data_IF_676574520714
#
_entry.id   IF_676574520714
#
_cell.length_a   1.000
_cell.length_b   1.000
_cell.length_c   1.000
_cell.angle_alpha   90.00
_cell.angle_beta   90.00
_cell.angle_gamma   90.00
#
_symmetry.space_group_name_H-M   'P 1'
#
loop_
_entity.id
_entity.type
_entity.pdbx_description
1 polymer ?
#
# COMPACT_ATOMS: atom_id res chain seq x y z
N UNK A 1 19.71 -8.90 17.60
CA UNK A 1 18.65 -8.49 16.98
C UNK A 1 19.01 -7.55 15.70
N UNK A 2 18.20 -7.54 14.57
CA UNK A 2 18.65 -7.48 13.79
C UNK A 2 17.96 -5.85 13.80
N UNK A 3 18.78 -4.23 13.07
CA UNK A 3 18.60 -3.59 13.02
C UNK A 3 17.88 -2.58 12.57
N UNK A 4 17.06 -3.67 12.00
CA UNK A 4 16.55 -2.72 10.70
C UNK A 4 15.57 -1.99 10.41
N UNK A 5 14.94 -1.56 11.51
CA UNK A 5 14.12 -0.20 11.80
C UNK A 5 14.80 0.77 12.87
N UNK A 6 14.50 2.29 12.25
CA UNK A 6 15.79 3.27 12.31
C UNK A 6 14.23 3.99 13.69
N UNK A 7 13.26 3.47 13.56
CA UNK A 7 11.92 4.07 14.29
C UNK A 7 10.84 3.41 15.29
N UNK A 8 11.32 3.88 16.49
CA UNK A 8 10.15 3.19 17.24
C UNK A 8 9.16 3.73 17.48
N UNK A 9 8.41 3.03 18.00
CA UNK A 9 6.30 3.33 18.12
C UNK A 9 6.59 4.06 18.64
N UNK A 10 6.59 4.75 19.88
CA UNK A 10 6.93 6.03 20.18
C UNK A 10 7.14 7.45 19.98
N UNK A 11 8.15 7.12 18.72
CA UNK A 11 8.85 8.35 17.60
C UNK A 11 7.63 8.32 16.26
N UNK A 12 6.47 7.49 16.39
CA UNK A 12 5.62 7.84 15.35
C UNK A 12 4.38 8.57 15.43
N UNK A 13 4.32 9.92 14.49
CA UNK A 13 2.80 10.20 14.72
C UNK A 13 2.22 9.90 13.94
N UNK A 14 0.67 9.21 14.33
CA UNK A 14 -0.21 9.17 13.60
C UNK A 14 -0.99 10.14 13.08
N UNK A 15 -0.73 10.06 11.42
CA UNK A 15 -1.72 11.53 10.72
C UNK A 15 -3.22 10.66 10.47
N UNK A 16 -4.24 11.05 10.72
CA UNK A 16 -5.93 10.60 10.32
C UNK A 16 -6.82 12.13 9.86
N UNK A 17 -5.89 12.91 9.85
CA UNK A 17 -6.70 14.28 9.18
C UNK A 17 -6.60 14.11 7.38
N UNK A 18 -7.82 13.86 6.65
CA UNK A 18 -7.84 13.94 5.64
C UNK A 18 -7.06 14.75 4.47
N UNK A 19 -7.09 16.44 5.32
CA UNK A 19 -6.81 17.44 4.49
C UNK A 19 -5.05 17.34 4.09
N UNK A 20 -4.28 16.86 5.56
CA UNK A 20 -3.35 16.81 6.10
C UNK A 20 -2.33 15.31 5.17
N UNK A 21 -2.77 14.28 4.88
CA UNK A 21 -2.99 13.51 4.27
C UNK A 21 -3.09 13.68 2.53
N UNK A 22 -3.88 14.33 2.35
CA UNK A 22 -4.12 14.89 0.99
C UNK A 22 -2.72 15.88 0.26
N UNK A 23 -2.32 16.92 1.25
CA UNK A 23 -1.19 17.69 1.27
C UNK A 23 -0.06 16.84 1.34
N UNK A 24 0.35 16.10 2.08
CA UNK A 24 1.50 15.12 1.92
C UNK A 24 1.16 14.50 0.46
N UNK A 25 0.51 13.85 0.04
CA UNK A 25 0.23 13.33 -1.29
C UNK A 25 0.70 14.15 -2.16
N UNK A 26 0.09 15.60 -2.55
CA UNK A 26 0.58 16.20 -3.22
C UNK A 26 1.87 16.38 -3.52
N UNK A 27 2.88 16.95 -2.13
CA UNK A 27 3.92 17.37 -1.89
C UNK A 27 5.06 15.61 -2.09
N UNK A 28 4.54 14.62 -2.25
CA UNK A 28 5.40 13.83 -2.50
C UNK A 28 5.16 13.11 -3.76
N UNK A 29 3.83 13.90 -4.34
CA UNK A 29 3.61 13.48 -5.98
C UNK A 29 2.75 11.71 -6.09
N UNK A 30 2.46 11.37 -4.58
CA UNK A 30 2.15 10.23 -4.61
C UNK A 30 0.37 10.56 -4.85
N UNK A 31 0.30 9.50 -5.66
CA UNK A 31 -1.16 9.20 -6.62
C UNK A 31 -1.91 7.89 -5.81
N UNK A 32 -2.83 8.05 -4.72
CA UNK A 32 -3.48 6.94 -3.82
C UNK A 32 -4.44 5.99 -4.63
N UNK A 33 -4.22 5.04 -4.71
CA UNK A 33 -5.02 3.93 -5.15
C UNK A 33 -6.28 4.08 -5.54
N UNK A 34 -7.62 3.92 -5.92
CA UNK A 34 -8.47 3.67 -6.05
C UNK A 34 -9.27 2.97 -4.83
N UNK A 35 -10.40 3.30 -4.04
CA UNK A 35 -10.86 2.35 -2.95
C UNK A 35 -10.92 0.71 -3.40
N UNK A 36 -11.24 0.67 -4.94
CA UNK A 36 -11.55 -0.69 -5.38
C UNK A 36 -9.97 -1.58 -5.26
N UNK A 37 -9.23 -0.51 -5.73
CA UNK A 37 -8.16 -1.33 -5.94
C UNK A 37 -7.25 -1.61 -4.57
N UNK A 38 -7.42 -0.51 -3.70
CA UNK A 38 -6.69 -0.75 -2.26
C UNK A 38 -7.07 -1.97 -1.79
N UNK A 39 -8.98 -2.57 -1.71
CA UNK A 39 -9.34 -3.81 -1.03
C UNK A 39 -8.70 -4.68 -1.99
N UNK A 40 -8.64 -4.69 -2.96
CA UNK A 40 -8.10 -5.69 -3.76
C UNK A 40 -6.43 -5.96 -3.41
N UNK A 41 -5.83 -5.11 -3.26
CA UNK A 41 -4.29 -5.33 -2.63
C UNK A 41 -3.75 -5.41 -1.20
N UNK A 42 -5.11 -4.82 -0.90
CA UNK A 42 -4.94 -5.31 0.62
C UNK A 42 -5.51 -6.62 1.06
N UNK A 43 -6.02 -7.06 0.37
CA UNK A 43 -6.72 -8.73 -0.03
C UNK A 43 -5.76 -9.43 -0.32
N UNK A 44 -5.14 -9.53 -1.47
CA UNK A 44 -4.20 -10.17 -2.35
C UNK A 44 -2.85 -10.45 -1.63
N UNK A 45 -2.23 -9.10 -1.20
CA UNK A 45 -1.09 -9.22 0.01
C UNK A 45 -1.18 -9.77 1.08
N UNK A 46 -2.48 -9.53 1.90
CA UNK A 46 -2.52 -10.68 3.06
C UNK A 46 -2.70 -11.94 2.92
N UNK A 47 -3.00 -12.79 1.54
CA UNK A 47 -3.17 -14.00 1.26
C UNK A 47 -1.92 -14.39 1.37
N UNK A 48 -1.07 -13.80 0.20
CA UNK A 48 0.38 -13.78 -0.68
C UNK A 48 1.46 -13.89 0.74
N UNK A 49 1.47 -13.12 1.50
CA UNK A 49 2.24 -12.97 2.89
C UNK A 49 1.71 -14.11 3.65
N UNK A 50 0.62 -14.87 3.49
CA UNK A 50 0.11 -16.02 4.56
C UNK A 50 1.11 -17.48 3.91
N UNK A 51 1.58 -17.19 3.03
CA UNK A 51 2.30 -18.15 2.55
C UNK A 51 3.73 -18.27 2.02
N UNK A 52 4.43 -16.68 2.46
CA UNK A 52 5.45 -16.81 2.17
C UNK A 52 6.38 -16.03 1.03
N UNK A 53 4.89 -15.92 0.19
CA UNK A 53 4.97 -14.62 -1.09
C UNK A 53 5.29 -13.13 -0.64
N UNK A 54 6.37 -13.06 -0.63
CA UNK A 54 6.84 -11.40 -0.08
C UNK A 54 6.50 -10.48 -1.77
N UNK A 55 4.98 -10.01 -1.70
CA UNK A 55 5.29 -9.40 -2.67
C UNK A 55 5.14 -8.02 -2.07
N UNK A 56 5.32 -6.64 -3.25
CA UNK A 56 5.43 -4.99 -2.66
C UNK A 56 4.09 -4.81 -2.94
N UNK A 57 3.31 -3.59 -2.75
CA UNK A 57 2.44 -3.08 -2.81
C UNK A 57 2.31 -2.36 -4.36
N UNK A 58 3.41 -1.84 -4.95
CA UNK A 58 3.70 -1.55 -6.50
C UNK A 58 3.61 -2.77 -7.10
N UNK A 59 4.25 -4.15 -6.66
CA UNK A 59 3.48 -5.13 -7.62
C UNK A 59 2.48 -5.46 -7.62
N UNK A 60 1.08 -5.81 -6.73
CA UNK A 60 0.49 -5.97 -6.63
C UNK A 60 -0.82 -4.29 -7.22
N UNK A 61 0.15 -3.58 -7.41
CA UNK A 61 -0.92 -2.24 -7.89
C UNK A 61 -0.58 -2.66 -9.90
N UNK A 62 0.56 -3.13 -10.12
CA UNK A 62 0.90 -3.39 -11.77
C UNK A 62 0.34 -4.30 -11.93
N UNK A 63 -0.02 -5.39 -11.20
CA UNK A 63 -1.14 -7.10 -11.44
C UNK A 63 -2.70 -6.39 -11.40
N UNK A 64 -3.22 -5.68 -10.46
CA UNK A 64 -4.22 -5.40 -10.27
C UNK A 64 -4.71 -4.44 -12.04
N UNK A 65 -3.83 -3.49 -12.28
CA UNK A 65 -3.95 -2.47 -13.47
C UNK A 65 -4.02 -4.13 -14.77
N UNK A 66 -3.24 -4.59 -15.00
CA UNK A 66 -2.94 -5.50 -15.83
C UNK A 66 -4.04 -6.68 -15.79
N UNK A 67 -4.92 -7.06 -14.90
CA UNK A 67 -5.89 -7.64 -14.45
C UNK A 67 -7.17 -7.17 -14.84
N UNK A 68 -7.29 -5.81 -14.24
CA UNK A 68 -8.55 -5.13 -14.84
C UNK A 68 -8.44 -5.27 -16.49
N UNK A 69 -7.42 -4.39 -17.06
CA UNK A 69 -7.28 -4.21 -18.50
C UNK A 69 -7.29 -5.93 -19.24
N UNK A 70 -7.59 -6.98 -18.97
CA UNK A 70 -7.55 -8.22 -19.07
C UNK A 70 -9.49 -8.35 -18.82
N UNK A 71 -9.63 -7.95 -18.25
CA UNK A 71 -11.47 -8.05 -17.78
C UNK A 71 -11.23 -9.45 -16.60
N UNK A 72 -10.31 -9.64 -16.09
CA UNK A 72 -10.37 -10.40 -15.07
C UNK A 72 -10.37 -10.37 -13.28
N UNK A 73 -11.24 -8.73 -13.47
CA UNK A 73 -11.54 -8.46 -12.38
C UNK A 73 -12.75 -7.00 -12.54
#
# INVERSE_FOLDING_TARGET
MDERFVTTPDQVTVITDPDTIASIHAKTGFIPPSKEEQEWISSEGTKRWSVGDYVSSDELRAEYARKKALGQL
#
